data_IF_775594744885
#
_entry.id   IF_775594744885
#
_cell.length_a   1.000
_cell.length_b   1.000
_cell.length_c   1.000
_cell.angle_alpha   90.00
_cell.angle_beta   90.00
_cell.angle_gamma   90.00
#
_symmetry.space_group_name_H-M   'P 1'
#
loop_
_entity.id
_entity.type
_entity.pdbx_description
1 polymer ?
#
# COMPACT_ATOMS: atom_id res chain seq x y z
N UNK A 1 16.09 -56.37 -7.94
CA UNK A 1 15.50 -56.22 -9.13
C UNK A 1 14.54 -54.75 -9.84
N UNK A 2 15.88 -54.10 -10.90
CA UNK A 2 15.54 -52.77 -11.58
C UNK A 2 14.96 -53.47 -12.48
N UNK A 3 13.51 -52.65 -12.37
CA UNK A 3 12.37 -52.82 -13.80
C UNK A 3 12.77 -51.74 -14.56
N UNK A 4 13.34 -52.42 -15.56
CA UNK A 4 12.93 -51.68 -17.16
C UNK A 4 12.01 -51.76 -18.02
N UNK A 5 11.30 -50.66 -18.44
CA UNK A 5 10.65 -50.07 -19.36
C UNK A 5 10.65 -50.13 -20.36
N UNK A 6 10.32 -50.98 -21.54
CA UNK A 6 10.53 -51.12 -22.57
C UNK A 6 9.10 -50.58 -23.63
N UNK A 7 9.35 -49.42 -24.04
CA UNK A 7 7.94 -48.85 -24.66
C UNK A 7 8.65 -49.10 -26.26
N UNK A 8 7.93 -50.31 -26.68
CA UNK A 8 7.66 -50.22 -28.50
C UNK A 8 7.28 -49.25 -28.85
N UNK A 9 8.09 -48.91 -29.87
CA UNK A 9 7.92 -47.14 -30.55
C UNK A 9 6.66 -47.60 -31.67
N UNK A 10 5.58 -47.24 -31.45
CA UNK A 10 4.61 -46.87 -33.08
C UNK A 10 5.33 -45.32 -33.49
N UNK A 11 5.80 -44.99 -34.31
CA UNK A 11 6.42 -43.81 -35.18
C UNK A 11 4.38 -43.59 -35.95
N UNK A 12 4.18 -42.33 -35.41
CA UNK A 12 3.51 -41.11 -35.94
C UNK A 12 4.07 -40.11 -35.38
N UNK A 13 4.87 -39.16 -36.45
CA UNK A 13 5.22 -38.35 -36.62
C UNK A 13 3.96 -37.09 -36.77
N UNK A 14 3.54 -36.94 -34.77
CA UNK A 14 3.04 -35.74 -34.67
C UNK A 14 3.64 -34.91 -33.55
N UNK A 15 3.76 -34.20 -33.80
CA UNK A 15 4.65 -32.65 -33.07
C UNK A 15 3.55 -32.64 -31.81
N UNK A 16 3.23 -33.95 -30.41
CA UNK A 16 2.90 -33.59 -29.30
C UNK A 16 3.34 -32.88 -29.07
N UNK A 17 2.83 -31.35 -28.35
CA UNK A 17 2.82 -29.99 -27.68
C UNK A 17 2.72 -30.80 -26.43
N UNK A 18 3.87 -30.96 -25.54
CA UNK A 18 3.41 -30.88 -24.21
C UNK A 18 3.31 -29.82 -23.65
N UNK A 19 2.37 -28.98 -23.18
CA UNK A 19 2.14 -27.52 -22.74
C UNK A 19 1.59 -27.72 -21.15
N UNK A 20 2.66 -28.09 -20.64
CA UNK A 20 3.04 -28.46 -19.24
C UNK A 20 3.60 -27.36 -18.59
N UNK A 21 3.69 -25.90 -18.20
CA UNK A 21 3.87 -25.57 -17.21
C UNK A 21 2.79 -24.35 -16.92
N UNK A 22 1.75 -24.54 -15.78
CA UNK A 22 0.81 -23.19 -15.28
C UNK A 22 2.39 -22.31 -14.97
N UNK A 23 3.17 -21.64 -15.88
CA UNK A 23 4.49 -20.81 -14.98
C UNK A 23 3.26 -19.65 -13.88
N UNK A 24 3.99 -20.05 -12.92
CA UNK A 24 3.61 -19.22 -11.20
C UNK A 24 4.18 -18.20 -11.48
N UNK A 25 3.22 -16.72 -12.10
CA UNK A 25 3.07 -15.45 -11.78
C UNK A 25 3.60 -15.16 -10.48
N UNK A 26 4.28 -14.20 -10.39
CA UNK A 26 4.11 -12.84 -9.08
C UNK A 26 5.30 -12.13 -9.83
N UNK A 27 4.50 -10.84 -10.25
CA UNK A 27 4.56 -9.84 -10.78
C UNK A 27 4.38 -8.17 -10.04
N UNK A 28 4.64 -7.50 -10.93
CA UNK A 28 4.51 -6.14 -10.22
C UNK A 28 3.73 -5.47 -9.03
N UNK A 29 5.00 -6.30 -8.24
CA UNK A 29 4.71 -6.08 -6.70
C UNK A 29 4.42 -4.42 -6.18
N UNK A 30 3.54 -4.05 -5.59
CA UNK A 30 3.47 -2.68 -5.23
C UNK A 30 3.52 -2.13 -3.69
N UNK A 31 4.19 -1.02 -3.26
CA UNK A 31 3.72 -1.28 -1.77
C UNK A 31 3.05 0.08 -1.55
N UNK A 32 1.88 0.27 -1.56
CA UNK A 32 1.50 1.28 -1.46
C UNK A 32 0.78 2.09 -0.07
N UNK A 33 0.10 2.98 0.21
CA UNK A 33 0.40 3.71 1.49
C UNK A 33 1.02 3.36 2.77
N UNK A 34 2.38 4.13 2.79
CA UNK A 34 3.29 3.99 3.83
C UNK A 34 2.67 4.99 5.01
N UNK A 35 2.58 4.51 6.30
CA UNK A 35 2.15 5.80 7.35
C UNK A 35 3.13 5.14 8.40
N UNK A 36 3.34 6.18 9.52
CA UNK A 36 4.16 6.25 10.41
C UNK A 36 3.23 6.32 11.53
N UNK A 37 3.22 5.35 12.67
CA UNK A 37 2.83 5.68 14.01
C UNK A 37 3.98 5.50 15.25
N UNK A 38 4.26 6.40 15.96
CA UNK A 38 5.42 6.31 17.15
C UNK A 38 6.91 5.64 16.71
N UNK A 39 7.41 6.02 15.17
CA UNK A 39 8.61 5.86 14.95
C UNK A 39 7.92 4.49 14.12
N UNK A 40 7.27 3.43 14.12
CA UNK A 40 7.24 2.64 13.17
C UNK A 40 6.67 2.79 11.95
N UNK A 41 6.64 1.91 11.20
CA UNK A 41 5.71 2.43 9.48
C UNK A 41 4.70 1.03 8.94
N UNK A 42 3.73 1.43 8.97
CA UNK A 42 3.15 0.28 7.81
C UNK A 42 3.16 0.28 6.51
N UNK A 43 2.61 -0.73 5.70
CA UNK A 43 3.09 -0.48 4.34
C UNK A 43 1.39 -1.52 3.56
N UNK A 44 1.30 -1.46 2.87
CA UNK A 44 0.27 -2.12 1.71
C UNK A 44 0.74 -2.80 0.90
N UNK A 45 1.10 -4.22 0.87
CA UNK A 45 1.53 -4.85 -0.23
C UNK A 45 0.33 -5.86 -1.07
N UNK A 46 0.75 -5.22 -2.56
CA UNK A 46 -0.50 -5.73 -3.35
C UNK A 46 0.63 -6.14 -4.51
N UNK A 47 0.04 -7.19 -5.33
CA UNK A 47 0.99 -7.88 -6.62
C UNK A 47 0.17 -8.83 -7.96
N UNK A 48 0.61 -8.48 -8.68
CA UNK A 48 0.00 -9.63 -9.67
C UNK A 48 -0.03 -10.84 -9.66
N UNK A 49 -0.89 -12.42 -10.04
CA UNK A 49 -0.50 -13.75 -9.64
C UNK A 49 -1.33 -13.90 -10.08
N UNK A 50 -0.82 -15.55 -10.61
CA UNK A 50 -1.71 -16.65 -11.38
C UNK A 50 -2.29 -17.64 -10.35
N UNK A 51 -2.37 -17.83 -9.11
CA UNK A 51 -2.85 -18.57 -8.13
C UNK A 51 -3.61 -18.32 -7.54
N UNK A 52 -5.29 -19.08 -8.09
CA UNK A 52 -6.81 -18.32 -7.36
C UNK A 52 -6.78 -18.47 -5.72
N UNK A 53 -6.27 -19.40 -4.91
CA UNK A 53 -6.60 -19.89 -3.43
C UNK A 53 -5.18 -20.25 -3.21
N UNK A 54 -4.21 -19.91 -3.10
CA UNK A 54 -3.08 -20.14 -2.28
C UNK A 54 -2.64 -19.43 -1.30
N UNK A 55 -1.78 -19.89 -0.54
CA UNK A 55 -0.99 -18.95 0.48
C UNK A 55 0.43 -18.39 0.00
N UNK A 56 0.76 -17.45 0.32
CA UNK A 56 2.44 -17.09 -0.25
C UNK A 56 2.70 -16.55 1.72
N UNK A 57 4.16 -16.95 1.44
CA UNK A 57 5.20 -16.09 2.79
C UNK A 57 5.50 -14.90 2.22
N UNK A 58 6.18 -13.74 3.23
CA UNK A 58 6.68 -12.66 3.09
C UNK A 58 7.96 -12.84 4.15
N UNK A 59 8.73 -12.62 3.34
CA UNK A 59 10.14 -12.76 4.34
C UNK A 59 10.79 -11.11 4.02
N UNK A 60 11.27 -10.42 5.18
CA UNK A 60 11.57 -9.37 5.35
C UNK A 60 13.01 -9.14 5.78
N UNK A 61 14.09 -8.94 5.18
CA UNK A 61 15.28 -8.78 5.01
C UNK A 61 15.68 -10.22 5.67
N UNK A 62 15.51 -11.00 4.96
CA UNK A 62 15.58 -12.45 4.94
C UNK A 62 15.14 -13.33 6.44
N UNK A 63 14.64 -12.29 7.10
CA UNK A 63 13.47 -13.04 8.03
C UNK A 63 12.23 -13.12 8.19
N UNK A 64 11.77 -14.28 8.28
CA UNK A 64 10.26 -14.61 7.69
C UNK A 64 9.31 -13.42 8.90
N UNK A 65 8.38 -12.91 8.08
CA UNK A 65 7.33 -12.10 8.66
C UNK A 65 6.13 -13.16 8.71
N UNK A 66 5.84 -13.81 8.09
CA UNK A 66 4.34 -14.36 8.07
C UNK A 66 4.04 -15.22 6.81
N UNK A 67 2.83 -15.70 6.54
CA UNK A 67 2.37 -16.61 5.97
C UNK A 67 0.66 -15.68 5.64
N UNK A 68 0.57 -15.58 4.61
CA UNK A 68 -1.02 -14.84 4.33
C UNK A 68 -1.54 -15.33 3.00
N UNK A 69 -2.81 -15.36 2.99
CA UNK A 69 -3.63 -15.87 2.08
C UNK A 69 -3.60 -15.27 0.82
N UNK A 70 -3.57 -15.44 -0.64
CA UNK A 70 -3.50 -14.46 -1.84
C UNK A 70 -4.75 -13.88 -1.81
N UNK A 71 -5.72 -14.79 -1.50
CA UNK A 71 -7.25 -13.26 -0.92
C UNK A 71 -7.23 -12.24 -0.33
N UNK A 72 -6.16 -12.50 0.41
CA UNK A 72 -5.81 -11.17 1.37
C UNK A 72 -5.60 -10.12 0.51
N UNK A 73 -4.81 -10.28 -0.69
CA UNK A 73 -4.37 -8.70 -0.79
C UNK A 73 -5.40 -7.65 -1.43
N UNK A 74 -5.10 -6.53 -1.42
CA UNK A 74 -3.87 -6.05 -0.85
C UNK A 74 -3.97 -5.71 0.64
N UNK A 75 -2.41 -6.56 0.91
CA UNK A 75 -2.38 -7.03 2.70
C UNK A 75 -1.49 -5.73 3.12
N UNK A 76 -1.88 -5.39 4.52
CA UNK A 76 -1.36 -4.76 5.61
C UNK A 76 0.04 -5.23 5.90
N UNK A 77 1.15 -4.83 5.89
CA UNK A 77 2.31 -5.50 6.83
C UNK A 77 3.06 -4.52 8.08
N UNK A 78 3.86 -5.37 9.04
CA UNK A 78 4.48 -3.76 9.77
C UNK A 78 3.58 -4.76 11.18
N UNK A 79 3.96 -3.62 11.95
CA UNK A 79 4.99 -2.41 12.01
C UNK A 79 6.28 -2.94 11.85
N UNK A 80 7.39 -2.27 11.38
CA UNK A 80 8.55 -1.93 10.90
C UNK A 80 9.07 -0.90 11.35
N UNK A 81 10.39 -0.75 12.05
CA UNK A 81 11.59 0.43 12.20
C UNK A 81 11.34 1.63 10.80
N UNK A 82 11.10 2.58 11.55
CA UNK A 82 11.51 3.52 10.55
C UNK A 82 12.07 4.43 10.71
N UNK A 83 13.79 3.91 11.37
CA UNK A 83 15.17 4.57 12.16
C UNK A 83 15.76 5.65 10.62
N UNK A 84 15.00 5.43 9.72
CA UNK A 84 16.06 6.10 8.87
C UNK A 84 17.37 6.00 8.74
N UNK A 85 17.74 4.36 8.73
CA UNK A 85 18.93 4.02 8.92
C UNK A 85 18.86 2.39 8.24
N UNK A 86 17.48 1.49 8.65
CA UNK A 86 17.50 0.31 8.05
C UNK A 86 17.13 0.44 6.88
N UNK A 87 17.45 -0.49 5.59
CA UNK A 87 16.67 -1.13 4.23
C UNK A 87 15.83 -1.99 4.40
N UNK A 88 14.84 -2.16 3.66
CA UNK A 88 13.72 -3.11 3.71
C UNK A 88 13.66 -3.60 2.26
N UNK A 89 13.57 -4.84 2.32
CA UNK A 89 13.30 -6.06 1.07
C UNK A 89 12.29 -6.49 1.50
N UNK A 90 11.45 -6.27 1.01
CA UNK A 90 10.12 -7.95 0.62
C UNK A 90 10.35 -8.91 -0.49
N UNK A 91 10.58 -9.73 0.26
CA UNK A 91 10.01 -11.33 -0.90
C UNK A 91 9.24 -11.63 -0.56
N UNK A 92 8.19 -12.09 -1.75
CA UNK A 92 7.01 -13.10 -1.27
C UNK A 92 7.27 -14.12 -2.05
N UNK A 93 7.09 -15.43 -1.67
CA UNK A 93 7.04 -16.73 -2.20
C UNK A 93 5.57 -17.03 -2.02
N UNK A 94 5.41 -17.31 -3.54
CA UNK A 94 3.62 -18.70 -3.38
C UNK A 94 4.70 -19.90 -2.33
N UNK A 95 3.19 -20.26 -1.35
CA UNK A 95 3.72 -21.89 -1.02
C UNK A 95 3.20 -23.22 -2.19
N UNK A 96 3.77 -24.29 -1.67
CA UNK A 96 3.59 -25.30 -2.81
C UNK A 96 4.24 -25.33 -3.86
N UNK A 97 4.55 -24.09 -4.59
CA UNK A 97 5.36 -23.75 -6.08
C UNK A 97 6.69 -23.87 -5.72
N UNK A 98 7.58 -24.40 -6.60
CA UNK A 98 8.73 -24.42 -6.50
C UNK A 98 9.13 -22.98 -7.27
N UNK A 99 10.01 -22.20 -6.69
CA UNK A 99 10.40 -21.20 -7.34
C UNK A 99 9.14 -20.14 -7.51
N UNK A 100 8.54 -19.71 -7.11
CA UNK A 100 7.46 -18.68 -7.02
C UNK A 100 7.52 -17.99 -6.41
N UNK A 101 8.39 -16.85 -6.62
CA UNK A 101 8.40 -15.52 -5.90
C UNK A 101 9.05 -14.08 -6.31
N UNK A 102 8.96 -13.05 -6.08
CA UNK A 102 9.69 -11.97 -6.27
C UNK A 102 10.04 -11.17 -4.98
N UNK A 103 10.47 -10.15 -5.81
CA UNK A 103 10.95 -9.27 -4.49
C UNK A 103 10.95 -7.95 -4.41
N UNK A 104 10.11 -7.08 -3.66
CA UNK A 104 10.44 -5.55 -3.54
C UNK A 104 11.53 -4.72 -3.03
N UNK A 105 12.48 -3.72 -3.51
CA UNK A 105 13.49 -3.45 -2.46
C UNK A 105 12.30 -2.01 -2.51
N UNK A 106 12.33 -1.52 -0.63
CA UNK A 106 11.32 -0.48 -0.51
C UNK A 106 12.33 0.72 -0.48
N UNK A 107 13.75 -0.23 -0.02
CA UNK A 107 14.70 0.94 0.99
C UNK A 107 14.58 1.08 2.23
N UNK A 108 15.17 2.76 2.74
CA UNK A 108 14.87 3.20 3.89
C UNK A 108 13.98 3.82 3.84
N UNK A 109 13.21 3.53 5.39
CA UNK A 109 12.09 4.24 6.08
C UNK A 109 12.41 5.57 7.04
N UNK A 110 12.09 6.63 6.64
CA UNK A 110 12.07 7.54 8.46
C UNK A 110 10.90 8.26 8.55
N UNK A 111 10.55 7.73 9.84
CA UNK A 111 9.15 7.75 10.70
C UNK A 111 10.12 7.81 12.07
N UNK A 112 10.91 9.37 12.07
CA UNK A 112 11.33 10.28 13.02
C UNK A 112 10.17 11.63 12.54
N UNK A 113 9.25 11.75 13.89
CA UNK A 113 8.78 12.77 13.83
C UNK A 113 9.26 14.01 13.21
N UNK A 114 8.92 14.44 11.98
CA UNK A 114 9.39 15.79 11.62
C UNK A 114 9.20 16.50 12.13
N UNK A 115 9.37 17.57 12.98
CA UNK A 115 8.58 19.06 13.83
C UNK A 115 9.08 19.66 12.60
N UNK A 116 9.23 19.36 11.21
CA UNK A 116 9.07 20.33 10.36
C UNK A 116 8.71 19.78 8.91
N UNK A 117 7.22 18.73 9.20
CA UNK A 117 6.29 18.91 8.51
C UNK A 117 5.21 20.19 9.44
N UNK A 118 5.99 21.35 9.36
CA UNK A 118 5.05 22.35 9.49
C UNK A 118 4.47 21.89 7.62
N UNK A 119 3.30 21.40 7.61
CA UNK A 119 2.75 21.59 5.80
C UNK A 119 3.46 22.79 5.78
N UNK A 120 4.40 22.68 4.52
CA UNK A 120 4.43 23.56 3.72
C UNK A 120 3.41 24.11 3.19
N UNK A 121 2.31 24.86 3.20
CA UNK A 121 0.93 25.00 2.81
C UNK A 121 1.84 26.12 1.84
N UNK A 122 2.71 25.88 0.81
CA UNK A 122 3.07 26.44 -0.01
C UNK A 122 1.58 26.88 -1.39
N UNK A 123 0.76 25.46 -1.47
CA UNK A 123 0.15 26.03 -2.11
C UNK A 123 -1.39 25.82 -1.88
N UNK A 124 -1.81 25.62 -0.23
CA UNK A 124 -3.29 25.85 0.20
C UNK A 124 -3.32 27.71 0.29
N UNK A 125 -4.27 27.97 -0.74
CA UNK A 125 -4.96 29.70 -0.54
C UNK A 125 -6.27 29.29 0.01
N UNK A 126 -6.41 30.56 0.64
CA UNK A 126 -7.85 30.86 1.01
C UNK A 126 -8.21 32.04 0.99
N UNK A 127 -9.68 32.11 0.40
CA UNK A 127 -10.49 33.42 0.20
C UNK A 127 -11.67 33.79 0.81
N UNK A 128 -11.90 34.83 0.94
CA UNK A 128 -12.99 35.01 1.92
C UNK A 128 -14.33 35.69 0.85
N UNK A 129 -15.43 34.67 0.60
CA UNK A 129 -16.45 34.49 -0.04
C UNK A 129 -17.93 35.32 0.91
N UNK A 130 -18.56 35.63 0.02
CA UNK A 130 -20.05 36.26 0.66
C UNK A 130 -20.37 35.14 1.51
N UNK A 131 -20.46 33.24 1.27
CA UNK A 131 -21.39 33.10 1.86
C UNK A 131 -19.93 31.89 2.75
N UNK A 132 -18.81 32.39 3.16
CA UNK A 132 -17.93 31.57 3.53
C UNK A 132 -16.45 32.08 3.41
N UNK A 133 -15.46 30.03 3.12
CA UNK A 133 -14.37 30.84 3.80
C UNK A 133 -13.83 29.58 2.51
N UNK A 134 -13.47 29.87 0.97
CA UNK A 134 -12.63 28.77 0.55
C UNK A 134 -11.68 28.36 0.51
N UNK A 135 -11.22 27.36 0.84
CA UNK A 135 -9.80 27.14 0.70
C UNK A 135 -9.50 26.16 -0.52
N UNK A 136 -8.60 26.50 -1.31
CA UNK A 136 -8.26 25.77 -2.50
C UNK A 136 -7.14 25.00 -2.53
N UNK A 137 -6.20 23.87 -2.90
CA UNK A 137 -5.15 23.64 -3.44
C UNK A 137 -5.11 22.70 -2.40
N UNK A 138 -5.68 21.96 -1.15
CA UNK A 138 -6.13 20.93 -0.89
C UNK A 138 -5.17 19.75 -1.88
N UNK A 139 -4.65 19.01 -1.61
CA UNK A 139 -4.72 17.64 -1.78
C UNK A 139 -3.58 16.53 -1.04
N UNK A 140 -4.46 15.87 -1.25
CA UNK A 140 -4.01 14.46 -0.37
C UNK A 140 -4.08 14.41 0.95
N UNK A 141 -6.08 14.81 1.08
CA UNK A 141 -6.13 14.67 2.67
C UNK A 141 -7.52 13.93 2.72
N UNK A 142 -8.02 13.18 3.00
CA UNK A 142 -8.95 12.20 3.49
C UNK A 142 -9.76 13.14 4.53
N UNK A 143 -9.59 13.67 5.63
CA UNK A 143 -10.81 14.81 5.93
C UNK A 143 -9.53 16.32 6.58
N UNK A 144 -10.49 16.71 6.49
CA UNK A 144 -10.22 18.30 7.27
C UNK A 144 -11.38 18.67 8.13
N UNK A 145 -10.41 18.97 9.01
CA UNK A 145 -11.36 19.73 10.51
C UNK A 145 -10.86 20.81 11.13
N UNK A 146 -12.37 21.68 11.35
CA UNK A 146 -12.40 22.74 11.73
C UNK A 146 -12.07 22.94 13.26
N UNK A 147 -11.15 23.54 13.96
CA UNK A 147 -10.99 23.64 15.76
C UNK A 147 -11.16 24.92 16.13
N UNK A 148 -11.70 24.84 17.05
CA UNK A 148 -11.72 26.16 17.87
C UNK A 148 -10.15 26.65 18.84
N UNK A 149 -10.20 27.71 19.39
CA UNK A 149 -8.99 28.09 19.77
C UNK A 149 -8.50 27.35 20.98
N UNK A 150 -9.79 26.29 21.75
CA UNK A 150 -9.29 25.56 22.92
C UNK A 150 -8.66 23.82 22.00
N UNK A 151 -8.87 24.16 20.84
CA UNK A 151 -8.95 22.47 20.21
C UNK A 151 -9.73 21.47 20.24
N UNK A 152 -10.97 22.25 20.26
CA UNK A 152 -12.52 21.47 20.25
C UNK A 152 -12.75 21.80 18.59
N UNK A 153 -12.73 20.20 18.14
CA UNK A 153 -13.78 20.27 16.65
C UNK A 153 -14.81 20.56 16.81
N UNK A 154 -15.62 22.19 15.74
CA UNK A 154 -16.07 22.42 14.99
C UNK A 154 -16.84 22.02 14.11
N UNK A 155 -16.09 21.77 12.80
CA UNK A 155 -16.76 20.52 11.64
C UNK A 155 -15.64 19.69 11.36
N UNK A 156 -15.95 18.47 10.47
CA UNK A 156 -15.07 17.35 10.04
C UNK A 156 -15.85 17.36 8.65
N UNK A 157 -15.35 17.61 7.78
CA UNK A 157 -15.55 17.07 6.37
C UNK A 157 -14.68 16.15 5.74
N UNK A 158 -15.01 15.36 4.71
CA UNK A 158 -14.35 14.40 4.13
C UNK A 158 -14.18 15.29 2.80
N UNK A 159 -12.85 15.17 2.15
CA UNK A 159 -12.10 16.12 0.84
C UNK A 159 -12.62 15.37 -0.73
N UNK A 160 -13.22 15.76 -1.40
CA UNK A 160 -13.21 15.37 -2.94
C UNK A 160 -12.65 15.78 -3.33
N UNK A 161 -12.24 16.66 -3.68
CA UNK A 161 -11.86 18.07 -4.11
C UNK A 161 -10.61 18.61 -3.89
N UNK A 162 -9.48 19.64 -4.85
CA UNK A 162 -8.95 20.51 -4.66
C UNK A 162 -9.33 21.57 -3.40
N UNK A 163 -10.68 22.10 -3.83
CA UNK A 163 -11.27 22.90 -2.99
C UNK A 163 -12.54 22.40 -2.10
N UNK A 164 -12.38 23.36 -0.72
CA UNK A 164 -13.40 23.03 0.01
C UNK A 164 -13.69 24.42 0.70
N UNK A 165 -15.60 24.44 0.48
CA UNK A 165 -16.08 25.88 1.14
C UNK A 165 -16.60 25.31 2.28
N UNK A 166 -15.94 26.08 3.13
CA UNK A 166 -16.75 26.16 4.66
C UNK A 166 -17.92 27.59 5.15
N UNK A 167 -18.91 27.10 4.79
CA UNK A 167 -20.13 27.32 5.01
C UNK A 167 -20.40 28.80 5.99
N UNK A 168 -20.57 30.26 6.17
CA UNK A 168 -20.24 30.63 7.35
C UNK A 168 -22.03 30.42 8.09
N UNK A 169 -23.13 30.12 7.14
CA UNK A 169 -24.49 30.10 7.35
C UNK A 169 -24.84 28.80 8.70
N UNK A 170 -23.45 28.07 8.50
CA UNK A 170 -23.55 26.79 9.54
C UNK A 170 -23.13 26.83 10.64
N UNK A 171 -22.52 27.91 11.01
CA UNK A 171 -22.15 28.69 12.36
C UNK A 171 -22.31 29.55 13.08
N UNK A 172 -23.37 29.72 13.77
CA UNK A 172 -24.01 30.47 14.72
C UNK A 172 -23.48 31.26 15.48
N UNK A 173 -22.25 31.14 15.99
CA UNK A 173 -21.47 32.16 16.47
C UNK A 173 -20.51 33.14 15.01
N UNK A 174 -20.72 32.52 14.32
CA UNK A 174 -19.35 33.39 13.22
C UNK A 174 -17.82 32.83 13.13
N UNK A 175 -17.93 32.72 11.88
CA UNK A 175 -15.83 32.49 11.75
C UNK A 175 -15.32 33.92 11.62
N UNK A 176 -14.19 33.38 12.67
CA UNK A 176 -13.16 34.77 12.62
C UNK A 176 -12.16 34.38 12.06
N UNK A 177 -11.24 35.01 11.83
CA UNK A 177 -9.74 34.45 11.25
C UNK A 177 -8.99 35.48 11.14
#
# INVERSE_FOLDING_TARGET
YPYYIDFTICQNEGTFSFDCDDECIVENITMDSIFCIDGEFFANIDFDHSEANDSFMVIVNEIIDGTYALNDLPLQLGPYEGDNTTGYIFTVNVLDEENCGDFYNLGIVNCAPNTIDEIIIDNISWTLQNNGVNVEGISYFEKMSLVDLNGRVIQQENIYSDQLLIEKGVHSTGLYF
#
